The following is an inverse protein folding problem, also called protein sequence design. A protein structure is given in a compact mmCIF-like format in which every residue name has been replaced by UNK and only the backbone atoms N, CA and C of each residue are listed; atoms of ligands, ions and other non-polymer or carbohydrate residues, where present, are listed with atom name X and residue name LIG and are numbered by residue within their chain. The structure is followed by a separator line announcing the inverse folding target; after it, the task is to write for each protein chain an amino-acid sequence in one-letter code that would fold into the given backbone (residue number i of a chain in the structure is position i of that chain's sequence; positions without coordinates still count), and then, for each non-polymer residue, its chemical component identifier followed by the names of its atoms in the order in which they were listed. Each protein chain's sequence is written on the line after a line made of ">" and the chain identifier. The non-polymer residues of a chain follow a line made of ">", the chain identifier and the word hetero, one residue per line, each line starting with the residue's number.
data_IF_365921492020
#
_entry.id   IF_365921492020
#
_cell.length_a   1.000
_cell.length_b   1.000
_cell.length_c   1.000
_cell.angle_alpha   90.00
_cell.angle_beta   90.00
_cell.angle_gamma   90.00
#
_symmetry.space_group_name_H-M   'P 1'
#
loop_
_entity.id
_entity.type
_entity.pdbx_description
1 polymer ?
#
# COMPACT_ATOMS: atom_id res chain seq x y z
N UNK A 1 24.03 10.00 -5.73
CA UNK A 1 22.26 10.38 -5.81
C UNK A 1 21.98 12.31 -5.32
N UNK A 2 20.93 12.50 -6.22
CA UNK A 2 20.60 14.31 -5.56
C UNK A 2 19.70 14.78 -5.03
N UNK A 3 19.41 15.58 -4.13
CA UNK A 3 18.65 15.48 -3.24
C UNK A 3 17.24 16.27 -4.35
N UNK A 4 16.06 15.86 -3.86
CA UNK A 4 14.90 16.24 -4.15
C UNK A 4 13.68 16.45 -3.34
N UNK A 5 12.56 17.15 -3.62
CA UNK A 5 11.87 17.33 -3.25
C UNK A 5 10.14 17.29 -3.75
N UNK A 6 9.35 16.76 -2.83
CA UNK A 6 7.97 16.26 -3.86
C UNK A 6 6.76 17.22 -2.60
N UNK A 7 6.05 17.53 -3.33
CA UNK A 7 4.72 18.12 -2.41
C UNK A 7 3.37 17.15 -2.68
N UNK A 8 2.57 17.23 -2.12
CA UNK A 8 1.27 16.44 -1.88
C UNK A 8 0.95 15.46 -2.80
N UNK A 9 0.78 16.09 -3.79
CA UNK A 9 0.29 15.52 -5.04
C UNK A 9 1.05 14.96 -5.62
N UNK A 10 2.55 15.19 -5.55
CA UNK A 10 4.00 14.99 -6.31
C UNK A 10 3.95 13.27 -6.40
N UNK A 11 4.79 13.12 -6.95
CA UNK A 11 5.60 11.47 -7.24
C UNK A 11 4.72 11.02 -8.31
N UNK A 12 4.88 9.94 -9.01
CA UNK A 12 4.51 8.56 -9.65
C UNK A 12 3.35 7.78 -8.87
N UNK A 13 2.08 7.93 -9.45
CA UNK A 13 0.68 8.20 -9.29
C UNK A 13 0.72 6.80 -10.00
N UNK A 14 -0.29 5.32 -9.14
CA UNK A 14 -0.48 4.44 -9.40
C UNK A 14 -1.86 3.93 -9.11
N UNK A 15 -2.80 3.33 -10.03
CA UNK A 15 -3.91 2.95 -9.13
C UNK A 15 -3.97 1.26 -8.61
N UNK A 16 -3.83 1.01 -7.21
CA UNK A 16 -4.18 -0.54 -7.54
C UNK A 16 -4.67 -0.43 -6.48
N UNK A 17 -5.37 -1.56 -5.91
CA UNK A 17 -6.67 -2.24 -4.67
C UNK A 17 -7.20 -1.09 -4.47
N UNK A 18 -8.18 -0.44 -5.57
CA UNK A 18 -9.15 0.80 -4.99
C UNK A 18 -8.43 1.75 -4.48
N UNK A 19 -7.30 2.24 -4.42
CA UNK A 19 -6.62 3.20 -3.82
C UNK A 19 -5.93 4.02 -5.04
N UNK A 20 -5.41 5.02 -4.66
CA UNK A 20 -4.50 5.98 -5.42
C UNK A 20 -2.64 6.29 -4.77
N UNK A 21 -2.03 4.87 -5.54
CA UNK A 21 -0.96 4.68 -4.36
C UNK A 21 0.32 6.09 -5.53
N UNK A 22 0.77 6.47 -4.41
CA UNK A 22 1.86 7.81 -5.20
C UNK A 22 3.47 7.24 -4.36
N UNK A 23 4.09 6.94 -5.24
CA UNK A 23 5.84 6.64 -5.05
C UNK A 23 6.65 8.18 -4.71
N UNK A 24 6.85 8.04 -3.66
CA UNK A 24 7.00 9.05 -3.24
C UNK A 24 9.28 9.18 -3.23
N UNK A 25 9.07 7.81 -2.98
CA UNK A 25 10.67 7.45 -3.05
C UNK A 25 11.02 6.00 -3.38
N UNK A 26 12.03 5.64 -4.81
CA UNK A 26 12.10 4.24 -5.38
C UNK A 26 13.66 4.10 -4.61
N UNK A 27 13.67 2.67 -5.25
CA UNK A 27 15.20 1.83 -4.79
C UNK A 27 16.40 2.47 -5.11
N UNK A 28 15.90 3.20 -6.62
CA UNK A 28 16.83 3.81 -7.30
C UNK A 28 17.44 5.11 -6.36
N UNK A 29 16.40 5.80 -6.06
CA UNK A 29 16.45 6.99 -5.46
C UNK A 29 17.61 7.12 -4.12
N UNK A 30 17.07 5.63 -3.25
CA UNK A 30 17.25 5.15 -2.29
C UNK A 30 18.72 4.29 -2.29
N UNK A 31 19.72 3.93 -3.36
CA UNK A 31 20.26 2.88 -3.26
C UNK A 31 19.86 1.58 -2.84
N UNK A 32 18.63 1.44 -2.63
CA UNK A 32 18.05 0.26 -2.14
C UNK A 32 17.89 0.45 -0.82
N UNK A 33 18.07 1.30 0.00
CA UNK A 33 17.53 1.78 1.09
C UNK A 33 16.04 0.83 1.51
N UNK A 34 15.24 1.79 1.37
CA UNK A 34 13.69 1.91 1.69
C UNK A 34 12.89 2.46 0.12
N UNK A 35 11.76 2.06 0.16
CA UNK A 35 10.53 2.41 -0.49
C UNK A 35 9.77 3.28 -0.18
N UNK A 36 8.91 4.53 -0.27
CA UNK A 36 8.02 5.41 0.14
C UNK A 36 6.72 5.47 -0.80
N UNK A 37 5.76 5.00 -0.04
CA UNK A 37 4.70 4.95 -0.94
C UNK A 37 3.61 5.90 0.02
N UNK A 38 3.01 6.78 -0.28
CA UNK A 38 1.65 7.20 -0.23
C UNK A 38 0.34 6.64 -0.47
N UNK A 39 -0.51 6.24 0.52
CA UNK A 39 -2.24 5.66 -0.20
C UNK A 39 -2.77 6.88 -0.30
N UNK A 40 -3.69 7.00 -1.09
CA UNK A 40 -4.73 7.80 -0.96
C UNK A 40 -6.10 6.84 -1.02
N UNK A 41 -6.27 6.38 -0.53
CA UNK A 41 -7.84 5.39 -0.07
C UNK A 41 -9.39 6.28 -0.18
N UNK A 42 -9.71 5.13 -0.35
CA UNK A 42 -11.57 5.85 -0.17
C UNK A 42 -12.26 5.02 0.71
N UNK A 43 -13.48 5.08 1.13
CA UNK A 43 -13.95 3.92 1.89
C UNK A 43 -14.52 2.69 1.26
N UNK A 44 -13.75 1.76 2.01
CA UNK A 44 -13.63 0.60 2.03
C UNK A 44 -12.59 0.30 1.16
N UNK A 45 -12.03 1.21 0.63
CA UNK A 45 -10.39 0.52 0.17
C UNK A 45 -10.06 0.26 1.15
N UNK A 46 -9.51 -1.63 0.79
CA UNK A 46 -8.63 -2.56 1.10
C UNK A 46 -8.06 -3.60 0.43
N UNK A 47 -7.11 -3.93 1.35
CA UNK A 47 -5.90 -4.53 0.85
C UNK A 47 -5.72 -6.69 1.72
N UNK A 48 -6.48 -7.27 1.24
CA UNK A 48 -6.70 -8.73 1.68
C UNK A 48 -5.57 -9.38 2.44
N UNK A 49 -5.21 -9.96 3.15
CA UNK A 49 -4.62 -10.68 4.21
C UNK A 49 -3.13 -11.22 3.48
N UNK A 50 -2.36 -10.60 3.85
CA UNK A 50 -1.02 -10.98 3.07
C UNK A 50 0.01 -11.16 3.62
N UNK A 51 0.98 -12.18 3.21
CA UNK A 51 2.65 -12.18 3.52
C UNK A 51 3.76 -11.80 2.90
N UNK A 52 4.43 -10.90 3.11
CA UNK A 52 5.16 -10.58 2.68
C UNK A 52 6.56 -10.72 2.61
N UNK A 53 7.57 -11.10 2.07
CA UNK A 53 9.09 -12.25 2.69
C UNK A 53 10.08 -11.56 2.37
N UNK A 54 9.99 -10.13 2.07
CA UNK A 54 11.35 -9.20 1.76
C UNK A 54 11.28 -8.13 2.40
N UNK A 55 10.15 -7.94 2.54
CA UNK A 55 10.42 -5.82 3.45
C UNK A 55 9.50 -6.10 4.66
N UNK A 56 10.47 -5.48 5.69
CA UNK A 56 9.61 -4.79 6.84
C UNK A 56 8.85 -3.47 6.62
N UNK A 57 7.49 -3.84 6.83
CA UNK A 57 6.73 -2.78 6.75
C UNK A 57 6.64 -1.90 7.46
N UNK A 58 6.29 -0.16 7.76
CA UNK A 58 5.93 0.81 8.69
C UNK A 58 4.69 1.06 7.55
N UNK A 59 3.46 1.88 8.95
CA UNK A 59 2.51 2.43 8.46
C UNK A 59 2.24 3.43 9.40
N UNK A 60 2.54 4.83 8.53
CA UNK A 60 1.88 5.76 9.66
C UNK A 60 0.72 6.91 9.02
N UNK A 61 -0.29 6.82 9.75
CA UNK A 61 -1.64 7.52 9.33
C UNK A 61 -1.39 8.89 9.42
N UNK A 62 -1.99 9.55 8.02
CA UNK A 62 -1.66 10.80 7.92
C UNK A 62 -3.46 11.27 8.18
N UNK A 63 -4.11 10.60 7.61
CA UNK A 63 -5.56 10.99 7.54
C UNK A 63 -6.71 10.19 7.59
N UNK A 64 -7.55 10.04 8.22
CA UNK A 64 -8.70 8.86 7.96
C UNK A 64 -8.26 8.12 8.99
N UNK A 65 -9.70 6.89 9.01
CA UNK A 65 -9.21 5.57 10.35
C UNK A 65 -9.72 4.26 9.43
N UNK A 66 -8.57 3.53 9.95
CA UNK A 66 -8.61 2.53 9.52
C UNK A 66 -8.30 1.25 10.48
N UNK A 67 -8.47 0.10 10.02
CA UNK A 67 -8.72 -1.39 11.30
C UNK A 67 -7.77 -1.96 9.69
N UNK A 68 -6.60 -2.46 11.17
CA UNK A 68 -5.48 -3.53 10.70
C UNK A 68 -5.74 -4.75 11.20
N UNK A 69 -5.15 -5.92 10.22
CA UNK A 69 -5.12 -7.03 11.34
C UNK A 69 -3.36 -7.13 10.94
N UNK A 70 -3.03 -7.36 12.03
CA UNK A 70 -1.74 -7.87 12.16
C UNK A 70 -1.39 -8.85 13.11
N UNK A 71 -0.81 -10.39 12.56
CA UNK A 71 -0.94 -11.48 13.20
C UNK A 71 -2.08 -12.19 13.08
N UNK A 72 -2.66 -11.73 14.57
CA UNK A 72 -3.76 -12.30 14.99
C UNK A 72 -4.38 -11.43 16.15
N UNK A 73 -4.24 -9.97 15.70
CA UNK A 73 -4.22 -8.70 16.44
C UNK A 73 -5.49 -8.00 15.20
N UNK A 74 -6.51 -7.28 16.15
CA UNK A 74 -6.76 -6.47 15.32
C UNK A 74 -6.67 -5.03 16.17
N UNK A 75 -6.17 -3.94 15.40
CA UNK A 75 -5.54 -2.74 15.43
C UNK A 75 -6.62 -1.61 14.81
N UNK A 76 -7.18 -1.03 15.31
CA UNK A 76 -7.70 0.27 14.91
C UNK A 76 -6.72 1.32 15.03
N UNK A 77 -6.65 2.12 14.22
CA UNK A 77 -5.76 3.46 13.80
C UNK A 77 -6.03 4.61 13.16
N UNK A 78 -6.03 5.50 14.05
CA UNK A 78 -6.02 6.98 13.39
C UNK A 78 -4.92 7.87 13.25
N UNK A 79 -5.26 8.89 12.69
CA UNK A 79 -4.00 9.76 12.58
C UNK A 79 -3.08 9.87 13.69
N UNK A 80 -1.64 9.79 13.37
CA UNK A 80 -0.54 9.68 14.50
C UNK A 80 -0.10 8.59 14.33
N UNK A 81 -0.58 7.12 14.15
CA UNK A 81 -0.70 6.01 15.05
C UNK A 81 0.59 5.64 13.92
N UNK A 82 0.94 5.10 14.40
CA UNK A 82 2.58 4.00 13.70
C UNK A 82 2.41 2.72 13.97
N UNK A 83 2.05 1.93 12.89
CA UNK A 83 2.18 0.60 12.77
C UNK A 83 3.24 -0.32 12.08
N UNK A 84 4.47 -1.33 13.13
CA UNK A 84 5.62 -1.84 12.25
C UNK A 84 4.85 -3.44 11.55
N UNK A 85 5.70 -3.60 10.70
CA UNK A 85 4.85 -5.05 10.21
C UNK A 85 6.27 -5.46 10.04
N UNK A 86 7.30 -6.21 10.73
CA UNK A 86 8.31 -7.22 10.50
C UNK A 86 7.80 -8.27 8.88
N UNK A 87 8.92 -8.44 8.44
CA UNK A 87 8.59 -9.54 6.76
C UNK A 87 8.23 -10.50 7.74
N UNK A 88 7.64 -11.61 6.59
CA UNK A 88 6.40 -12.90 7.31
C UNK A 88 5.20 -12.52 8.20
N UNK A 89 5.08 -11.41 8.69
CA UNK A 89 4.10 -11.37 9.03
C UNK A 89 3.08 -11.11 8.29
N UNK A 90 1.32 -11.85 9.05
CA UNK A 90 0.92 -11.97 7.93
C UNK A 90 0.01 -10.71 8.40
N UNK A 91 -0.59 -9.50 7.60
CA UNK A 91 -1.12 -8.49 7.66
C UNK A 91 -2.15 -8.12 6.70
N UNK A 92 -3.27 -7.17 7.07
CA UNK A 92 -4.34 -6.92 5.98
C UNK A 92 -4.56 -5.47 6.83
N UNK A 93 -5.75 -4.43 6.12
CA UNK A 93 -6.39 -3.12 6.40
C UNK A 93 -7.42 -3.15 5.60
N UNK A 94 -7.98 -2.42 5.94
CA UNK A 94 -9.27 -1.65 5.44
C UNK A 94 -9.65 0.02 6.09
N UNK A 95 -10.05 0.70 4.78
CA UNK A 95 -10.26 2.08 4.81
C UNK A 95 -11.29 2.35 5.82
N UNK A 96 -11.86 2.79 6.96
CA UNK A 96 -13.39 2.41 7.75
C UNK A 96 -13.58 3.72 7.12
N UNK A 97 -13.18 4.89 7.36
CA UNK A 97 -13.71 6.48 7.02
C UNK A 97 -13.74 7.00 5.58
N UNK A 98 -14.46 7.87 5.21
CA UNK A 98 -15.12 8.58 4.06
C UNK A 98 -13.69 8.52 3.00
N UNK A 99 -12.60 8.63 3.70
CA UNK A 99 -11.39 8.76 2.66
C UNK A 99 -9.87 8.53 3.64
N UNK A 100 -8.78 8.59 3.57
CA UNK A 100 -7.70 8.15 4.45
C UNK A 100 -6.44 8.62 3.58
N UNK A 101 -5.57 8.47 4.43
CA UNK A 101 -3.94 8.59 3.66
C UNK A 101 -2.96 7.98 4.65
N UNK A 102 -2.73 6.92 3.66
CA UNK A 102 -1.14 6.64 5.11
C UNK A 102 0.13 6.89 4.06
N UNK A 103 0.93 6.92 4.98
CA UNK A 103 2.61 6.74 4.61
C UNK A 103 3.24 5.21 4.98
N UNK A 104 3.34 4.51 3.90
CA UNK A 104 4.24 3.35 4.09
C UNK A 104 5.78 3.28 3.42
N UNK A 105 6.09 2.58 4.56
CA UNK A 105 7.55 3.12 4.59
C UNK A 105 8.21 0.91 4.05
N UNK A 106 8.92 1.02 3.19
CA UNK A 106 9.63 -1.02 3.32
C UNK A 106 10.91 -0.64 2.90
N UNK A 107 11.46 -1.33 3.76
CA UNK A 107 13.07 -1.54 4.04
C UNK A 107 13.19 -2.92 3.97
N UNK A 108 14.49 -3.79 2.54
CA UNK A 108 14.80 -2.52 1.92
C UNK A 108 14.19 -2.05 0.39
N UNK A 109 14.69 -1.07 0.02
CA UNK A 109 13.82 -0.87 -1.29
C UNK A 109 13.62 -2.06 -2.12
N UNK A 110 12.44 -1.78 -3.20
CA UNK A 110 12.22 -2.05 -4.32
C UNK A 110 10.92 -2.85 -4.36
N UNK A 111 9.99 -2.38 -3.49
CA UNK A 111 8.26 -3.15 -3.31
C UNK A 111 7.89 -2.15 -4.57
N UNK A 112 8.05 -1.02 -5.24
CA UNK A 112 7.49 -0.08 -6.27
C UNK A 112 7.37 -0.86 -7.30
N UNK A 113 8.59 -1.76 -7.56
CA UNK A 113 8.38 -2.52 -8.51
C UNK A 113 7.13 -3.91 -8.79
N UNK A 114 6.79 -3.61 -7.57
CA UNK A 114 5.02 -4.52 -7.70
C UNK A 114 4.26 -3.61 -8.16
N UNK A 115 4.30 -2.42 -7.48
CA UNK A 115 3.29 -1.39 -8.23
C UNK A 115 2.99 -1.15 -9.15
N UNK A 116 4.05 -1.26 -9.96
CA UNK A 116 4.20 -0.63 -11.43
C UNK A 116 4.40 -1.69 -12.23
N UNK A 117 4.17 -2.97 -11.86
CA UNK A 117 3.99 -4.31 -12.70
C UNK A 117 2.34 -4.57 -12.52
N UNK A 118 1.94 -4.82 -11.29
CA UNK A 118 0.28 -5.14 -10.66
C UNK A 118 -0.29 -3.90 -10.90
N UNK A 119 -0.23 -2.23 -10.91
CA UNK A 119 -1.32 -1.27 -10.89
C UNK A 119 -0.80 -1.06 -12.34
N UNK A 120 -1.99 0.64 -12.18
CA UNK A 120 -2.29 1.06 -13.60
C UNK A 120 -1.59 2.68 -13.32
N UNK A 121 -0.97 2.83 -14.13
CA UNK A 121 -0.58 3.75 -14.17
C UNK A 121 -1.43 5.09 -14.28
N UNK A 122 -0.91 6.37 -13.14
CA UNK A 122 -2.39 7.15 -13.51
C UNK A 122 -1.43 8.75 -13.48
N UNK A 123 -1.26 9.16 -14.83
CA UNK A 123 -0.61 10.22 -15.34
C UNK A 123 -1.45 11.27 -14.64
N UNK A 124 -2.73 11.67 -14.83
CA UNK A 124 -4.09 12.58 -14.30
C UNK A 124 -4.41 12.00 -13.31
N UNK A 125 -4.20 12.64 -12.14
CA UNK A 125 -5.23 12.49 -10.85
C UNK A 125 -6.56 13.06 -11.04
N UNK A 126 -6.87 13.57 -11.75
CA UNK A 126 -8.55 13.83 -12.36
C UNK A 126 -8.86 13.23 -12.67
N UNK A 127 -8.42 12.25 -13.49
CA UNK A 127 -9.05 10.97 -13.81
C UNK A 127 -8.87 9.53 -13.17
N UNK A 128 -9.34 9.10 -12.58
CA UNK A 128 -9.37 8.11 -11.69
C UNK A 128 -10.07 6.28 -11.81
N UNK A 129 -9.55 5.51 -12.62
CA UNK A 129 -10.30 4.40 -12.94
C UNK A 129 -11.01 4.57 -12.36
N UNK A 130 -12.50 3.70 -13.02
CA UNK A 130 -13.49 3.18 -11.77
C UNK A 130 -13.05 2.42 -10.70
N UNK A 131 -13.80 2.51 -9.88
CA UNK A 131 -13.53 1.85 -8.13
C UNK A 131 -14.67 0.63 -8.71
N UNK A 132 -15.12 0.20 -9.62
CA UNK A 132 -16.29 -0.81 -9.52
C UNK A 132 -15.72 -2.14 -9.75
N UNK A 133 -14.49 -2.10 -10.34
CA UNK A 133 -13.79 -3.80 -10.76
C UNK A 133 -12.69 -3.84 -10.14
N UNK A 134 -12.14 -4.52 -8.76
CA UNK A 134 -10.48 -4.64 -8.76
C UNK A 134 -10.52 -6.33 -9.77
N UNK A 135 -8.97 -5.48 -10.35
CA UNK A 135 -8.81 -6.80 -10.83
C UNK A 135 -7.80 -7.96 -10.30
N UNK A 136 -8.66 -8.81 -9.56
CA UNK A 136 -7.80 -9.72 -8.78
C UNK A 136 -7.16 -10.90 -9.35
N UNK A 137 -7.02 -11.22 -10.75
CA UNK A 137 -6.46 -12.41 -11.35
C UNK A 137 -4.92 -11.94 -11.87
N UNK A 138 -4.71 -10.85 -12.35
CA UNK A 138 -3.23 -10.70 -12.40
C UNK A 138 -2.01 -10.27 -11.32
N UNK A 139 -2.57 -9.91 -10.38
CA UNK A 139 -2.01 -9.48 -8.85
C UNK A 139 -1.18 -10.46 -8.31
N UNK A 140 -1.86 -12.01 -7.83
CA UNK A 140 -1.60 -12.91 -7.60
C UNK A 140 -0.06 -13.62 -8.30
N UNK A 141 0.08 -13.30 -9.32
CA UNK A 141 1.03 -14.29 -10.23
C UNK A 141 2.25 -13.09 -10.47
N UNK A 142 1.89 -11.60 -10.43
CA UNK A 142 2.93 -10.80 -10.12
C UNK A 142 3.37 -10.73 -8.51
N UNK A 143 2.38 -10.94 -7.73
CA UNK A 143 3.02 -11.11 -6.26
C UNK A 143 3.68 -11.92 -5.75
N UNK A 144 3.90 -13.10 -6.49
CA UNK A 144 4.26 -14.01 -6.05
C UNK A 144 6.00 -13.71 -6.50
N UNK A 145 6.06 -12.97 -7.55
CA UNK A 145 7.33 -12.55 -8.19
C UNK A 145 8.17 -11.76 -7.34
N UNK A 146 7.70 -11.02 -6.26
CA UNK A 146 7.89 -10.26 -5.35
C UNK A 146 7.77 -10.75 -3.96
N UNK A 147 7.46 -11.91 -3.64
CA UNK A 147 7.37 -12.76 -2.59
C UNK A 147 6.48 -12.34 -1.65
N UNK A 148 4.90 -12.13 -2.35
CA UNK A 148 3.89 -11.30 -1.48
C UNK A 148 3.22 -12.93 -2.07
N UNK A 149 2.35 -13.33 -0.61
CA UNK A 149 1.42 -14.09 -0.72
C UNK A 149 0.32 -13.65 -0.23
N UNK A 150 -1.19 -14.11 -1.09
CA UNK A 150 -2.49 -13.69 -0.22
C UNK A 150 -2.75 -14.67 0.64
N UNK A 151 -3.24 -15.26 1.67
CA UNK A 151 -3.27 -15.51 2.32
C UNK A 151 -4.75 -15.94 2.95
N UNK A 152 -5.87 -14.72 3.07
CA UNK A 152 -6.85 -14.54 3.48
C UNK A 152 -7.70 -13.32 2.61
N UNK A 153 -8.68 -13.20 2.85
CA UNK A 153 -9.63 -11.86 2.41
C UNK A 153 -9.23 -10.96 4.00
N UNK A 154 -9.42 -9.52 3.25
CA UNK A 154 -9.44 -7.82 4.19
C UNK A 154 -10.50 -7.96 5.17
N UNK A 155 -9.75 -7.30 5.85
CA UNK A 155 -10.72 -7.11 7.37
C UNK A 155 -12.14 -6.57 7.13
N UNK A 156 -12.81 -7.47 7.47
CA UNK A 156 -14.23 -7.26 7.37
C UNK A 156 -14.57 -8.12 6.45
N UNK A 157 -14.46 -8.19 5.50
CA UNK A 157 -15.15 -9.53 4.48
C UNK A 157 -15.98 -10.66 4.80
N UNK A 158 -16.61 -10.73 4.43
CA UNK A 158 -17.67 -11.97 4.70
C UNK A 158 -16.70 -13.47 3.95
N UNK A 159 -16.83 -14.54 4.79
CA UNK A 159 -15.88 -15.54 4.14
C UNK A 159 -16.97 -16.09 3.41
#
# INVERSE_FOLDING_TARGET
>A
MKPYALGREEGEAIWMFDSLDTIKADAEQTRGGFTVVEFLDFEGSSVPLHVNDRWDTGFYILEGEYTFVIAEDTVPATPGAWLFVPRKTPHAWRCDSAGGRVLNVTVPGGLEGFYRQAGESVPDRTQLPDRSEPAVQPLSSTAAQYGIKVVGPPPGATP
#
